data_IF_983931631458
#
_entry.id   IF_983931631458
#
_cell.length_a   1.000
_cell.length_b   1.000
_cell.length_c   1.000
_cell.angle_alpha   90.00
_cell.angle_beta   90.00
_cell.angle_gamma   90.00
#
_symmetry.space_group_name_H-M   'P 1'
#
loop_
_entity.id
_entity.type
_entity.pdbx_description
1 polymer ?
#
# COMPACT_ATOMS: atom_id res chain seq x y z
N UNK A 1 4.18 -5.12 7.42
CA UNK A 1 3.85 -4.41 7.05
C UNK A 1 2.48 -5.35 6.26
N UNK A 2 3.53 -5.99 4.92
CA UNK A 2 3.06 -6.62 3.56
C UNK A 2 1.50 -7.68 4.36
N UNK A 3 2.58 -8.64 5.32
CA UNK A 3 2.06 -9.62 5.88
C UNK A 3 0.62 -9.70 6.61
N UNK A 4 0.71 -8.29 7.32
CA UNK A 4 -0.65 -7.77 8.17
C UNK A 4 -1.73 -7.24 6.90
N UNK A 5 -1.34 -6.88 5.82
CA UNK A 5 -2.12 -6.79 5.07
C UNK A 5 -2.86 -7.74 4.20
N UNK A 6 -2.05 -8.58 3.37
CA UNK A 6 -2.33 -9.61 3.48
C UNK A 6 -3.39 -10.74 4.36
N UNK A 7 -2.98 -10.57 5.79
CA UNK A 7 -4.16 -11.25 6.76
C UNK A 7 -5.45 -10.37 7.00
N UNK A 8 -5.76 -8.80 5.87
CA UNK A 8 -7.14 -8.52 5.81
C UNK A 8 -7.76 -8.79 4.39
N UNK A 9 -7.10 -9.66 3.79
CA UNK A 9 -7.61 -10.57 2.31
C UNK A 9 -8.16 -11.67 2.63
N UNK A 10 -8.34 -12.65 3.89
CA UNK A 10 -8.19 -13.86 4.16
C UNK A 10 -9.73 -14.35 5.20
N UNK A 11 -10.07 -13.25 5.72
CA UNK A 11 -11.39 -13.23 5.72
C UNK A 11 -12.46 -13.91 4.87
N UNK A 12 -13.35 -14.63 5.36
CA UNK A 12 -14.26 -15.71 4.43
C UNK A 12 -15.23 -14.63 4.03
N UNK A 13 -16.25 -13.66 5.25
CA UNK A 13 -17.13 -13.20 4.45
C UNK A 13 -16.86 -11.71 3.88
N UNK A 14 -16.09 -11.61 4.13
CA UNK A 14 -15.65 -9.89 3.82
C UNK A 14 -14.75 -9.16 2.61
N UNK A 15 -15.36 -8.20 2.14
CA UNK A 15 -14.25 -7.72 1.22
C UNK A 15 -13.54 -7.12 1.31
N UNK A 16 -12.09 -7.21 1.43
CA UNK A 16 -11.14 -6.17 1.86
C UNK A 16 -11.58 -5.19 0.69
N UNK A 17 -11.70 -3.59 2.09
CA UNK A 17 -11.69 -2.49 1.32
C UNK A 17 -11.46 -1.48 2.22
N UNK A 18 -10.57 -0.43 1.84
CA UNK A 18 -10.12 0.18 2.48
C UNK A 18 -11.76 1.57 2.38
N UNK A 19 -12.13 2.19 3.94
CA UNK A 19 -13.32 3.45 3.55
C UNK A 19 -12.43 4.69 2.91
N UNK A 20 -11.18 4.79 3.52
CA UNK A 20 -10.45 6.17 3.20
C UNK A 20 -10.08 6.17 1.24
N UNK A 21 -10.09 5.01 0.93
CA UNK A 21 -9.56 5.17 -0.23
C UNK A 21 -11.03 5.39 -0.90
N UNK A 22 -12.03 4.16 -0.68
CA UNK A 22 -13.35 4.70 -1.20
C UNK A 22 -13.98 6.34 -1.48
N UNK A 23 -14.13 6.86 0.10
CA UNK A 23 -13.99 8.26 0.18
C UNK A 23 -13.67 9.48 -1.00
N UNK A 24 -11.98 9.04 -0.88
CA UNK A 24 -11.32 9.59 -1.41
C UNK A 24 -11.24 9.29 -3.04
N UNK A 25 -11.99 8.67 -3.46
CA UNK A 25 -12.80 8.45 -4.65
C UNK A 25 -13.55 9.14 -5.20
N UNK A 26 -15.05 9.14 -4.07
CA UNK A 26 -16.10 9.67 -4.46
C UNK A 26 -16.13 10.85 -3.88
N UNK A 27 -15.22 11.49 -2.97
CA UNK A 27 -15.96 12.65 -2.36
C UNK A 27 -14.79 13.91 -2.68
N UNK A 28 -13.53 13.48 -3.01
CA UNK A 28 -12.21 14.00 -3.15
C UNK A 28 -12.60 15.36 -3.83
N UNK A 29 -13.49 15.71 -4.82
CA UNK A 29 -13.91 16.33 -5.61
C UNK A 29 -14.85 17.52 -5.33
N UNK A 30 -15.82 17.44 -4.15
CA UNK A 30 -16.63 17.54 -3.93
C UNK A 30 -17.02 18.12 -2.81
N UNK A 31 -16.05 17.63 -1.72
CA UNK A 31 -16.06 17.90 -0.38
C UNK A 31 -14.69 17.85 0.45
N UNK A 32 -14.15 19.18 0.54
CA UNK A 32 -12.83 19.66 0.73
C UNK A 32 -12.62 19.04 2.16
N UNK A 33 -13.15 18.85 2.94
CA UNK A 33 -13.04 18.25 4.15
C UNK A 33 -12.64 16.82 4.42
N UNK A 34 -13.31 16.07 3.46
CA UNK A 34 -13.19 14.83 3.80
C UNK A 34 -11.56 14.55 2.41
N UNK A 35 -11.24 15.15 1.61
CA UNK A 35 -10.44 15.23 0.33
C UNK A 35 -9.26 15.82 1.64
N UNK A 36 -9.22 16.19 2.49
CA UNK A 36 -8.20 16.89 3.31
C UNK A 36 -8.09 15.67 4.27
N UNK A 37 -8.95 15.22 5.21
CA UNK A 37 -8.67 13.99 5.91
C UNK A 37 -8.02 12.87 5.11
N UNK A 38 -8.63 12.63 4.23
CA UNK A 38 -7.89 11.01 3.48
C UNK A 38 -6.98 11.14 3.06
N UNK A 39 -6.40 12.53 2.79
CA UNK A 39 -5.14 12.53 1.96
C UNK A 39 -4.39 12.89 3.27
N UNK A 40 -4.88 13.22 4.56
CA UNK A 40 -4.05 13.16 5.54
C UNK A 40 -3.78 11.81 6.19
N UNK A 41 -4.56 10.58 5.81
CA UNK A 41 -4.39 9.76 6.75
C UNK A 41 -3.59 8.87 5.06
N UNK A 42 -3.81 8.78 3.84
CA UNK A 42 -2.67 8.23 3.30
C UNK A 42 -1.49 8.75 3.17
N UNK A 43 -1.42 10.13 3.72
CA UNK A 43 0.15 10.32 3.89
C UNK A 43 0.53 10.01 5.06
N UNK A 44 0.14 9.52 6.04
CA UNK A 44 0.11 9.22 7.49
C UNK A 44 0.35 7.87 7.24
N UNK A 45 0.24 7.03 6.38
CA UNK A 45 0.55 5.36 6.29
C UNK A 45 1.57 5.10 5.28
N UNK A 46 1.97 6.45 4.01
CA UNK A 46 3.19 6.52 3.47
C UNK A 46 4.14 7.15 4.34
N UNK A 47 4.28 7.81 5.15
CA UNK A 47 5.44 8.45 5.98
C UNK A 47 5.78 7.08 6.85
N UNK A 48 4.80 6.43 7.78
CA UNK A 48 5.60 5.49 8.49
C UNK A 48 6.08 4.36 7.35
N UNK A 49 5.76 3.83 6.34
CA UNK A 49 6.36 2.90 5.36
C UNK A 49 7.63 3.64 5.08
N UNK A 50 7.42 4.77 4.55
CA UNK A 50 9.06 5.48 4.23
C UNK A 50 10.14 5.88 5.62
N UNK A 51 9.67 5.74 6.68
CA UNK A 51 10.29 5.02 8.28
C UNK A 51 10.94 3.78 8.16
N UNK A 52 10.66 3.00 7.96
CA UNK A 52 10.35 1.82 7.63
C UNK A 52 11.75 1.44 7.27
N UNK A 53 11.35 1.79 5.54
CA UNK A 53 12.60 1.47 4.35
C UNK A 53 13.79 2.04 4.45
N UNK A 54 13.72 3.73 5.44
CA UNK A 54 14.82 4.15 5.63
C UNK A 54 15.87 3.82 6.94
N UNK A 55 15.05 3.14 7.96
CA UNK A 55 15.69 2.56 8.61
C UNK A 55 16.20 0.66 8.12
N UNK A 56 15.53 0.28 7.52
CA UNK A 56 15.60 -1.03 6.84
C UNK A 56 17.10 -0.70 5.95
N UNK A 57 17.25 0.56 5.32
CA UNK A 57 18.64 0.83 4.84
C UNK A 57 19.57 1.08 5.64
N UNK A 58 19.38 1.83 6.85
CA UNK A 58 20.98 1.66 7.81
C UNK A 58 20.72 0.31 8.58
N UNK A 59 20.26 -0.39 8.43
CA UNK A 59 20.97 -2.03 8.51
C UNK A 59 21.19 -2.83 7.51
N UNK A 60 21.21 -2.45 6.30
CA UNK A 60 21.30 -3.61 4.84
C UNK A 60 21.34 -2.33 3.63
N UNK A 61 22.84 -2.80 3.73
CA UNK A 61 23.02 -1.88 2.52
C UNK A 61 22.04 -2.37 1.49
N UNK A 62 21.23 -1.27 0.26
CA UNK A 62 20.45 -1.86 -0.60
C UNK A 62 21.17 -2.37 -2.03
N UNK A 63 20.58 -3.32 -3.09
CA UNK A 63 21.42 -3.57 -3.78
C UNK A 63 21.12 -2.60 -5.11
N UNK A 64 20.29 -2.04 -4.79
CA UNK A 64 19.56 -0.29 -5.66
C UNK A 64 19.32 0.63 -5.22
N UNK A 65 19.71 1.45 -5.38
CA UNK A 65 19.49 2.90 -4.29
C UNK A 65 18.12 2.98 -4.72
N UNK A 66 17.76 3.77 -3.36
CA UNK A 66 15.81 3.99 -3.86
C UNK A 66 15.77 5.25 -2.77
N UNK A 67 14.91 6.39 -3.36
CA UNK A 67 13.91 6.35 -2.15
C UNK A 67 13.09 6.37 -1.35
N UNK A 68 13.16 6.12 -0.18
CA UNK A 68 12.00 5.47 0.56
C UNK A 68 10.52 6.12 0.40
N UNK A 69 10.32 7.79 0.29
CA UNK A 69 9.23 7.90 -0.04
C UNK A 69 8.78 7.56 -1.12
N UNK A 70 9.36 7.41 -2.55
CA UNK A 70 8.94 7.40 -3.25
C UNK A 70 8.41 6.01 -3.73
N UNK A 71 9.07 4.99 -3.00
CA UNK A 71 8.72 3.44 -2.71
C UNK A 71 7.52 3.29 -1.81
N UNK A 72 7.26 4.13 -0.48
CA UNK A 72 6.31 4.21 -0.13
C UNK A 72 5.01 4.69 -0.76
N UNK A 73 5.15 5.77 -1.47
CA UNK A 73 3.90 5.71 -1.97
C UNK A 73 3.30 5.03 -2.74
N UNK A 74 4.49 4.48 -3.83
CA UNK A 74 4.14 3.21 -4.71
C UNK A 74 3.41 1.96 -4.34
N UNK A 75 4.07 1.40 -3.00
CA UNK A 75 3.13 0.55 -2.16
C UNK A 75 1.87 1.20 -1.53
N UNK A 76 1.47 2.25 -0.81
CA UNK A 76 0.25 2.72 -0.90
C UNK A 76 -0.93 2.89 -2.32
N UNK A 77 -0.26 3.75 -3.41
CA UNK A 77 -0.80 3.01 -4.72
C UNK A 77 -1.69 2.01 -5.15
N UNK A 78 0.03 0.82 -4.97
CA UNK A 78 -0.63 -1.06 -5.35
C UNK A 78 -1.70 -0.99 -4.32
N UNK A 79 -1.30 -0.39 -2.67
CA UNK A 79 -2.17 -1.35 -2.02
C UNK A 79 -3.60 -1.00 -2.39
N UNK A 80 -4.10 0.56 -2.15
CA UNK A 80 -5.23 1.10 -3.17
C UNK A 80 -5.65 0.73 -4.14
N UNK A 81 -5.64 1.00 -5.01
CA UNK A 81 -5.44 0.05 -6.51
C UNK A 81 -6.34 -1.24 -6.19
N UNK A 82 -5.57 -1.87 -5.71
CA UNK A 82 -5.42 -3.52 -5.23
C UNK A 82 -7.02 -3.91 -4.87
N UNK A 83 -7.33 -3.22 -3.70
CA UNK A 83 -8.68 -3.25 -3.34
C UNK A 83 -9.92 -2.60 -4.21
N UNK A 84 -9.44 -1.77 -4.63
CA UNK A 84 -10.74 -1.27 -5.78
C UNK A 84 -10.87 -1.81 -6.86
N UNK A 85 -9.74 -2.66 -7.54
CA UNK A 85 -9.96 -3.54 -8.53
C UNK A 85 -10.59 -4.83 -8.22
N UNK A 86 -9.88 -5.57 -7.34
CA UNK A 86 -10.40 -6.38 -6.13
C UNK A 86 -11.45 -6.58 -5.98
N UNK A 87 -12.58 -5.21 -5.51
CA UNK A 87 -13.73 -5.25 -5.37
C UNK A 87 -14.45 -5.20 -6.77
N UNK A 88 -13.88 -4.44 -7.58
CA UNK A 88 -14.86 -4.04 -8.96
C UNK A 88 -14.73 -5.72 -9.84
N UNK A 89 -13.75 -6.41 -9.60
CA UNK A 89 -13.66 -7.50 -10.13
C UNK A 89 -14.36 -8.99 -9.68
N UNK A 90 -14.59 -8.74 -8.24
CA UNK A 90 -14.90 -9.52 -7.58
C UNK A 90 -13.95 -10.68 -7.00
N UNK A 91 -12.65 -10.20 -6.61
CA UNK A 91 -11.72 -11.24 -6.97
C UNK A 91 -10.14 -10.79 -5.46
N UNK A 92 -10.62 -11.14 -4.63
CA UNK A 92 -9.54 -10.97 -3.35
C UNK A 92 -8.24 -11.57 -3.96
N UNK A 93 -8.54 -12.70 -4.26
CA UNK A 93 -7.13 -13.48 -4.71
C UNK A 93 -6.03 -12.90 -5.68
N UNK A 94 -7.01 -11.62 -6.42
CA UNK A 94 -5.89 -10.65 -7.21
C UNK A 94 -5.13 -9.66 -6.03
N UNK A 95 -5.80 -9.01 -4.94
CA UNK A 95 -5.16 -8.46 -4.19
C UNK A 95 -4.00 -9.12 -3.75
N UNK A 96 -4.04 -10.49 -3.11
CA UNK A 96 -3.10 -11.34 -2.50
C UNK A 96 -1.93 -11.52 -3.40
N UNK A 97 -2.27 -11.58 -4.76
CA UNK A 97 -1.28 -11.78 -5.92
C UNK A 97 -0.52 -10.48 -5.78
N UNK A 98 -0.96 -9.29 -6.11
CA UNK A 98 -0.43 -7.90 -6.18
C UNK A 98 0.63 -8.06 -4.61
N UNK A 99 -0.21 -8.23 -3.84
CA UNK A 99 0.57 -8.70 -2.30
C UNK A 99 2.22 -9.17 -2.41
N UNK A 100 1.78 -10.28 -3.27
CA UNK A 100 3.54 -10.98 -3.33
C UNK A 100 3.76 -10.34 -4.03
N UNK A 101 3.75 -9.54 -5.74
CA UNK A 101 4.40 -9.25 -5.89
C UNK A 101 5.37 -7.75 -5.25
N UNK A 102 4.66 -6.98 -4.81
CA UNK A 102 4.95 -5.82 -3.61
C UNK A 102 6.17 -6.43 -3.12
N UNK A 103 5.80 -7.39 -2.35
CA UNK A 103 6.70 -8.23 -1.46
C UNK A 103 8.43 -8.91 -2.51
N UNK A 104 7.96 -8.80 -3.18
CA UNK A 104 8.98 -9.56 -4.52
C UNK A 104 10.00 -8.27 -4.76
N UNK A 105 9.21 -7.48 -5.27
CA UNK A 105 10.29 -5.86 -5.35
C UNK A 105 10.73 -5.58 -3.87
N UNK A 106 10.34 -4.97 -3.13
CA UNK A 106 10.62 -4.92 -1.97
C UNK A 106 12.22 -5.24 -1.22
N UNK A 107 11.95 -6.90 -1.58
CA UNK A 107 13.01 -8.07 -1.30
C UNK A 107 14.06 -7.52 -2.62
N UNK A 108 13.94 -7.29 -3.44
CA UNK A 108 14.94 -7.22 -4.42
C UNK A 108 15.20 -5.27 -4.31
N UNK A 109 15.04 -4.99 -3.67
CA UNK A 109 15.77 -3.57 -3.56
C UNK A 109 16.99 -4.00 -2.63
N UNK A 110 16.65 -4.98 -1.74
CA UNK A 110 17.98 -5.12 -1.12
C UNK A 110 18.68 -6.68 -0.91
N UNK A 111 18.01 -7.35 -1.71
CA UNK A 111 18.74 -8.83 -1.92
C UNK A 111 20.06 -8.35 -3.00
N UNK A 112 21.18 -8.98 -3.09
CA UNK A 112 22.21 -8.56 -4.09
C UNK A 112 21.74 -10.08 -4.57
N UNK A 113 21.79 -9.98 -6.01
CA UNK A 113 21.55 -11.10 -6.88
C UNK A 113 23.17 -11.38 -7.26
#
# INVERSE_FOLDING_TARGET
MLDIMAGFTSREDDICVCMVGMMSQELAATNPVIQAACAKELRSWTENVAHLLAAAKKKRKPATDFDPKAVAWFLNSLWQGSMLVGKACESQAMIRSNLKLARSFVDRLFLHT
#
